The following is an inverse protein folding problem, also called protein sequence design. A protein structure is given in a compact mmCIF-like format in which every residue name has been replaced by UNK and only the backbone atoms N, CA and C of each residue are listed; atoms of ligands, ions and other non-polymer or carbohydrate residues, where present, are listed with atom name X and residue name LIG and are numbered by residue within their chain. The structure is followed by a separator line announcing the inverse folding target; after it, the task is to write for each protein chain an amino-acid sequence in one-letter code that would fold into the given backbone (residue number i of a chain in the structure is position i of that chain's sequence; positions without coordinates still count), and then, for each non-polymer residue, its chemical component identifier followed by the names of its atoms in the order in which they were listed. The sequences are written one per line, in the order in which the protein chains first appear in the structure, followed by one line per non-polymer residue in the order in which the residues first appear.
data_IF_539877041312
#
_entry.id   IF_539877041312
#
_cell.length_a   1.000
_cell.length_b   1.000
_cell.length_c   1.000
_cell.angle_alpha   90.00
_cell.angle_beta   90.00
_cell.angle_gamma   90.00
#
_symmetry.space_group_name_H-M   'P 1'
#
loop_
_entity.id
_entity.type
_entity.pdbx_description
1 polymer ?
#
# COMPACT_ATOMS: atom_id res chain seq x y z
N UNK A 1 11.89 14.85 -8.44
CA UNK A 1 12.65 14.81 -7.23
C UNK A 1 12.40 13.23 -7.28
N UNK A 2 13.73 12.86 -6.95
CA UNK A 2 13.63 10.94 -6.18
C UNK A 2 12.98 10.87 -5.10
N UNK A 3 12.24 10.31 -5.45
CA UNK A 3 11.76 10.33 -3.71
C UNK A 3 12.46 9.16 -2.97
N UNK A 4 13.11 8.99 -1.92
CA UNK A 4 13.80 8.65 -1.46
C UNK A 4 13.22 7.26 -0.51
N UNK A 5 13.74 6.46 -0.91
CA UNK A 5 12.98 4.70 -0.72
C UNK A 5 12.90 4.44 1.31
N UNK A 6 12.07 3.94 1.82
CA UNK A 6 11.78 3.99 3.01
C UNK A 6 12.33 2.58 3.30
N UNK A 7 11.83 1.96 2.37
CA UNK A 7 12.39 0.33 1.85
C UNK A 7 13.53 0.44 0.50
N UNK A 8 14.39 -0.49 1.52
CA UNK A 8 15.57 -0.60 0.32
C UNK A 8 16.07 -2.10 0.64
N UNK A 9 15.49 -3.21 0.48
CA UNK A 9 16.23 -4.45 1.16
C UNK A 9 15.86 -5.57 -0.04
N UNK A 10 16.75 -6.89 -0.12
CA UNK A 10 17.01 -7.63 -1.25
C UNK A 10 15.48 -8.51 -1.15
N UNK A 11 14.37 -8.09 0.07
CA UNK A 11 13.04 -8.69 -0.31
C UNK A 11 11.73 -7.68 -0.74
N UNK A 12 11.85 -6.41 -1.04
CA UNK A 12 11.57 -5.45 -0.83
C UNK A 12 11.85 -3.81 -1.12
N UNK A 13 11.17 -3.08 -1.84
CA UNK A 13 11.42 -1.41 -1.87
C UNK A 13 9.87 -1.31 -2.00
N UNK A 14 10.26 0.39 -1.38
CA UNK A 14 9.16 0.81 -0.91
C UNK A 14 9.08 2.54 -0.40
N UNK A 15 8.19 2.89 0.45
CA UNK A 15 8.10 4.11 0.37
C UNK A 15 6.60 3.64 1.38
N UNK A 16 7.02 4.75 2.86
CA UNK A 16 5.94 5.15 3.27
C UNK A 16 5.41 6.56 3.36
N UNK A 17 3.75 6.69 2.45
CA UNK A 17 3.19 8.20 2.44
C UNK A 17 2.99 8.73 2.73
N UNK A 18 2.88 9.68 3.27
CA UNK A 18 2.12 11.15 4.38
C UNK A 18 1.23 11.62 3.40
N UNK A 19 -0.11 11.45 3.34
CA UNK A 19 -0.88 12.86 2.71
C UNK A 19 -1.48 13.88 4.07
N UNK A 20 -1.79 15.05 3.80
CA UNK A 20 -2.59 15.74 4.60
C UNK A 20 -3.74 16.22 3.62
N UNK A 21 -5.15 15.77 3.92
CA UNK A 21 -6.47 15.51 3.53
C UNK A 21 -7.43 16.58 4.94
N UNK A 22 -8.45 17.12 4.46
CA UNK A 22 -9.28 17.45 5.24
C UNK A 22 -10.24 16.77 6.33
N UNK A 23 -10.35 16.98 7.41
CA UNK A 23 -11.01 16.15 8.08
C UNK A 23 -12.46 15.62 7.62
N UNK A 24 -13.09 14.47 7.42
CA UNK A 24 -13.74 13.48 6.63
C UNK A 24 -13.77 12.23 6.60
N UNK A 25 -14.89 11.44 5.67
CA UNK A 25 -14.69 10.17 5.55
C UNK A 25 -14.10 10.20 4.20
N UNK A 26 -13.63 8.69 4.32
CA UNK A 26 -13.09 8.33 2.60
C UNK A 26 -13.18 6.76 2.61
N UNK A 27 -12.84 6.67 1.56
CA UNK A 27 -12.28 4.93 0.79
C UNK A 27 -11.24 4.82 0.17
N UNK A 28 -10.42 3.86 0.21
CA UNK A 28 -9.59 3.62 -1.39
C UNK A 28 -11.21 2.42 -1.94
N UNK A 29 -10.91 2.91 -3.12
CA UNK A 29 -11.95 1.93 -3.73
C UNK A 29 -11.80 1.39 -4.93
N UNK A 30 -10.07 2.07 -5.38
CA UNK A 30 -9.61 1.06 -6.95
C UNK A 30 -8.45 1.64 -6.25
N UNK A 31 -7.39 0.58 -7.51
CA UNK A 31 -6.27 0.95 -8.09
C UNK A 31 -5.55 0.87 -8.90
N UNK A 32 -3.85 1.15 -9.84
CA UNK A 32 -4.03 0.74 -11.21
C UNK A 32 -2.66 1.00 -10.83
N UNK A 33 -1.80 -0.43 -11.53
CA UNK A 33 -0.60 -0.56 -11.67
C UNK A 33 -0.11 -0.65 -13.03
N UNK A 34 0.78 0.27 -13.12
CA UNK A 34 1.38 0.36 -14.29
C UNK A 34 2.95 -0.13 -14.64
N UNK A 35 2.97 -1.36 -15.84
CA UNK A 35 3.99 -1.63 -15.92
C UNK A 35 4.25 -1.48 -17.39
N UNK A 36 5.75 -0.78 -17.78
CA UNK A 36 6.26 -0.53 -18.42
C UNK A 36 7.57 -1.63 -19.21
N UNK A 37 7.69 -2.03 -20.13
CA UNK A 37 8.92 -3.07 -20.67
C UNK A 37 8.66 -2.77 -21.91
N UNK A 38 10.26 -1.86 -22.26
CA UNK A 38 10.35 -1.20 -23.79
C UNK A 38 9.33 -0.33 -24.07
N UNK A 39 8.65 -0.65 -25.03
CA UNK A 39 7.38 -0.31 -25.89
C UNK A 39 5.97 -0.59 -25.67
N UNK A 40 6.06 -1.78 -25.15
CA UNK A 40 4.58 -2.61 -23.78
C UNK A 40 4.52 -1.83 -22.71
N UNK A 41 2.88 -1.62 -22.77
CA UNK A 41 2.49 -0.57 -21.90
C UNK A 41 1.32 -1.42 -21.05
N UNK A 42 1.39 -2.24 -19.81
CA UNK A 42 0.45 -3.17 -19.55
C UNK A 42 -0.21 -2.49 -17.79
N UNK A 43 -1.86 -2.45 -18.24
CA UNK A 43 -2.05 -1.80 -16.76
C UNK A 43 -2.59 -2.74 -15.91
N UNK A 44 -2.93 -2.54 -14.67
CA UNK A 44 -3.27 -4.13 -13.79
C UNK A 44 -4.56 -2.98 -12.89
N UNK A 45 -5.83 -3.27 -12.84
CA UNK A 45 -6.40 -2.55 -11.86
C UNK A 45 -7.87 -3.56 -11.56
N UNK A 46 -8.39 -3.31 -10.23
CA UNK A 46 -9.67 -3.93 -9.90
C UNK A 46 -10.81 -3.60 -10.84
N UNK A 47 -11.40 -5.18 -11.25
CA UNK A 47 -12.55 -4.83 -11.49
C UNK A 47 -13.77 -5.35 -11.23
N UNK A 48 -13.21 -5.47 -9.86
CA UNK A 48 -14.72 -5.83 -8.87
C UNK A 48 -14.44 -4.56 -7.75
N UNK A 49 -15.39 -3.95 -7.50
CA UNK A 49 -15.77 -2.90 -6.48
C UNK A 49 -15.08 -3.03 -4.93
N UNK A 50 -14.91 -2.40 -4.91
CA UNK A 50 -14.35 -2.88 -3.32
C UNK A 50 -14.14 -1.30 -2.56
N UNK A 51 -14.62 -1.05 -1.40
CA UNK A 51 -14.12 -0.58 -0.49
C UNK A 51 -13.91 -0.19 1.01
N UNK A 52 -12.69 0.37 1.24
CA UNK A 52 -11.78 0.69 2.48
C UNK A 52 -11.47 1.93 3.12
N UNK A 53 -12.90 1.81 4.12
CA UNK A 53 -13.23 3.20 4.58
C UNK A 53 -12.54 3.35 5.49
N UNK A 54 -12.28 4.59 5.86
CA UNK A 54 -11.64 5.49 7.05
C UNK A 54 -11.97 6.83 7.41
N UNK A 55 -12.03 7.38 8.30
CA UNK A 55 -12.28 8.73 8.82
C UNK A 55 -11.09 9.53 9.64
N UNK A 56 -10.50 10.65 8.54
CA UNK A 56 -9.78 11.76 9.11
C UNK A 56 -10.27 12.79 9.98
N UNK A 57 -10.32 12.48 11.52
CA UNK A 57 -10.55 13.53 12.28
C UNK A 57 -9.58 14.66 12.59
N UNK A 58 -9.71 15.78 12.87
CA UNK A 58 -8.89 17.09 13.48
C UNK A 58 -7.49 16.92 13.93
N UNK A 59 -6.57 16.73 13.39
CA UNK A 59 -5.09 16.75 14.49
C UNK A 59 -4.89 15.44 14.50
N UNK A 60 -5.89 14.05 14.02
CA UNK A 60 -5.63 12.91 13.83
C UNK A 60 -4.80 12.22 12.40
N UNK A 61 -3.98 11.22 12.96
CA UNK A 61 -3.81 11.11 11.44
C UNK A 61 -4.28 9.48 11.95
N UNK A 62 -4.56 8.90 10.30
CA UNK A 62 -5.31 6.90 10.35
C UNK A 62 -3.45 6.46 9.33
N UNK A 63 -3.94 4.96 9.90
CA UNK A 63 -2.82 4.80 8.84
C UNK A 63 -3.38 3.29 8.47
N UNK A 64 -3.20 3.12 7.01
CA UNK A 64 -3.98 2.17 6.46
C UNK A 64 -3.40 0.72 6.23
N UNK A 65 -2.08 0.51 6.51
CA UNK A 65 -1.46 -0.74 6.35
C UNK A 65 0.47 -0.23 5.40
N UNK A 66 0.42 -1.52 5.18
CA UNK A 66 1.22 -1.52 4.24
C UNK A 66 0.79 -2.72 3.24
N UNK A 67 1.06 -2.41 2.24
CA UNK A 67 0.19 -2.85 1.09
C UNK A 67 1.38 -3.03 -0.49
N UNK A 68 1.68 -4.32 0.31
CA UNK A 68 3.14 -4.81 -0.74
C UNK A 68 2.25 -5.55 -1.72
N UNK A 69 3.09 -4.79 -3.13
CA UNK A 69 2.27 -5.71 -4.36
C UNK A 69 3.90 -6.79 -4.58
N UNK A 70 2.89 -7.90 -4.94
CA UNK A 70 3.93 -9.05 -4.93
C UNK A 70 3.09 -9.86 -6.79
N UNK A 71 4.16 -9.63 -7.19
CA UNK A 71 3.78 -10.17 -9.40
C UNK A 71 3.65 -11.73 -8.50
N UNK A 72 2.04 -11.95 -9.35
CA UNK A 72 2.12 -13.49 -9.56
C UNK A 72 2.57 -14.32 -10.67
N UNK A 73 3.78 -15.46 -10.27
CA UNK A 73 4.09 -16.11 -11.31
C UNK A 73 3.59 -17.34 -11.60
N UNK A 74 3.19 -17.64 -12.90
CA UNK A 74 2.79 -18.97 -13.58
C UNK A 74 4.06 -19.19 -14.51
N UNK A 75 4.55 -20.36 -14.22
CA UNK A 75 5.52 -21.38 -15.30
C UNK A 75 4.67 -22.05 -16.52
N UNK A 76 5.41 -20.88 -17.58
CA UNK A 76 5.07 -21.82 -18.95
C UNK A 76 6.21 -22.21 -19.84
N UNK A 77 6.06 -23.45 -19.93
CA UNK A 77 7.28 -24.26 -20.88
C UNK A 77 8.21 -24.27 -19.88
N UNK A 78 8.78 -23.86 -19.26
CA UNK A 78 10.27 -23.92 -18.00
C UNK A 78 10.20 -22.32 -17.96
N UNK A 79 9.52 -21.58 -18.32
CA UNK A 79 9.71 -19.77 -18.24
C UNK A 79 9.00 -19.54 -16.90
N UNK A 80 9.62 -18.79 -15.96
CA UNK A 80 8.43 -18.35 -14.99
C UNK A 80 8.00 -16.96 -15.90
N UNK A 81 6.34 -16.49 -15.96
CA UNK A 81 6.04 -15.42 -16.48
C UNK A 81 5.13 -14.89 -15.83
N UNK A 82 5.30 -13.26 -15.22
CA UNK A 82 4.41 -12.26 -14.64
C UNK A 82 3.19 -12.20 -14.86
N UNK A 83 2.02 -12.95 -14.55
CA UNK A 83 0.74 -13.10 -14.59
C UNK A 83 -0.41 -12.23 -14.04
N UNK A 84 -0.30 -11.64 -13.14
CA UNK A 84 -0.50 -10.36 -12.12
C UNK A 84 -0.42 -9.96 -11.20
N UNK A 85 -0.86 -9.28 -10.45
CA UNK A 85 -0.06 -8.98 -9.47
C UNK A 85 -1.24 -9.02 -7.86
N UNK A 86 -1.10 -9.36 -6.69
CA UNK A 86 -2.02 -9.66 -5.63
C UNK A 86 -0.81 -8.59 -4.32
N UNK A 87 -1.94 -7.49 -3.56
CA UNK A 87 -1.31 -6.74 -2.61
C UNK A 87 -1.34 -7.69 -0.98
N UNK A 88 -0.30 -7.84 -0.66
CA UNK A 88 0.05 -8.91 0.62
C UNK A 88 -0.32 -7.34 2.05
N UNK A 89 -1.55 -7.40 2.66
CA UNK A 89 -2.03 -6.07 3.77
C UNK A 89 -1.52 -6.97 4.54
N UNK A 90 -0.42 -5.50 5.64
CA UNK A 90 0.24 -6.17 6.39
C UNK A 90 -0.02 -4.62 7.34
N UNK A 91 -0.35 -4.95 8.84
CA UNK A 91 -0.16 -3.34 9.44
C UNK A 91 0.91 -3.01 9.90
N UNK A 92 2.65 -3.75 9.71
CA UNK A 92 3.65 -3.02 10.27
C UNK A 92 3.62 -2.06 11.18
N UNK A 93 2.45 -1.08 11.96
CA UNK A 93 1.82 0.09 12.31
C UNK A 93 3.49 0.43 13.25
N UNK A 94 4.37 0.03 13.94
CA UNK A 94 5.11 0.53 14.75
C UNK A 94 6.06 0.71 13.57
N UNK A 95 6.53 -0.15 12.81
CA UNK A 95 7.79 -0.22 12.29
C UNK A 95 7.70 1.38 10.98
N UNK A 96 6.35 0.94 10.32
CA UNK A 96 5.92 2.17 9.21
C UNK A 96 6.25 4.00 9.93
N UNK A 97 5.20 3.95 11.89
CA UNK A 97 5.33 5.16 11.92
C UNK A 97 6.61 5.50 12.47
N UNK A 98 7.62 4.59 12.72
CA UNK A 98 8.84 4.82 13.65
C UNK A 98 9.59 5.34 12.40
N UNK A 99 9.44 4.88 11.20
CA UNK A 99 10.18 5.51 10.42
C UNK A 99 9.98 7.22 9.61
N UNK A 100 8.24 7.19 9.84
CA UNK A 100 8.20 8.70 9.31
C UNK A 100 8.68 9.34 10.36
N UNK A 101 8.50 9.16 11.45
CA UNK A 101 8.88 10.10 12.92
C UNK A 101 10.23 10.06 12.77
N UNK A 102 10.98 9.38 12.31
CA UNK A 102 12.79 9.39 12.17
C UNK A 102 12.58 10.21 10.57
N UNK A 103 12.02 10.02 9.90
CA UNK A 103 12.64 11.35 8.48
C UNK A 103 11.66 12.69 8.76
N UNK A 104 10.51 12.27 9.80
CA UNK A 104 9.80 14.09 10.07
C UNK A 104 10.45 15.37 10.25
N UNK A 105 11.38 14.30 10.97
CA UNK A 105 12.38 15.62 12.05
C UNK A 105 11.53 16.49 13.24
N UNK A 106 11.75 17.63 12.79
CA UNK A 106 11.11 18.27 13.65
C UNK A 106 9.77 19.06 13.39
N UNK A 107 9.13 18.12 12.14
CA UNK A 107 7.50 18.84 12.05
C UNK A 107 6.92 17.51 12.75
N UNK A 108 5.76 17.68 13.74
CA UNK A 108 5.07 16.69 14.42
C UNK A 108 4.23 16.43 13.53
N UNK A 109 4.30 14.69 13.00
CA UNK A 109 3.47 13.73 12.76
C UNK A 109 2.12 14.13 14.21
N UNK A 110 1.12 13.60 13.63
CA UNK A 110 0.01 13.90 14.64
C UNK A 110 0.72 12.72 15.95
N UNK A 111 0.46 13.51 17.34
CA UNK A 111 0.82 12.19 18.42
C UNK A 111 -0.03 11.50 18.23
N UNK A 112 -1.39 11.27 17.74
CA UNK A 112 -2.42 10.43 17.52
C UNK A 112 -2.54 9.79 16.40
N UNK A 113 -1.88 8.81 16.15
CA UNK A 113 -1.98 8.04 14.91
C UNK A 113 -2.56 6.62 15.27
N UNK A 114 -3.99 6.86 14.95
CA UNK A 114 -4.89 5.62 14.59
C UNK A 114 -4.31 4.74 13.63
N UNK A 115 -4.09 2.92 13.99
CA UNK A 115 -3.89 1.92 12.72
C UNK A 115 -5.63 1.73 12.74
N UNK A 116 -5.87 1.69 11.07
CA UNK A 116 -6.71 1.30 10.62
C UNK A 116 -6.76 -0.02 9.70
N UNK A 117 -5.65 -0.71 9.63
CA UNK A 117 -5.34 -1.62 8.69
C UNK A 117 -6.34 -2.34 8.31
N UNK A 118 -7.14 -2.41 7.13
CA UNK A 118 -8.00 -3.25 7.27
C UNK A 118 -7.60 -4.85 6.86
N UNK A 119 -8.56 -5.55 7.85
CA UNK A 119 -8.42 -7.03 7.25
C UNK A 119 -9.06 -7.66 5.90
N UNK A 120 -7.86 -8.46 5.29
CA UNK A 120 -8.45 -8.93 3.44
C UNK A 120 -9.86 -9.37 3.80
N UNK A 121 -10.38 -10.13 4.85
CA UNK A 121 -12.01 -10.57 4.63
C UNK A 121 -13.07 -9.34 4.36
N UNK A 122 -12.28 -8.37 5.35
CA UNK A 122 -13.40 -7.09 5.09
C UNK A 122 -12.99 -6.35 3.72
N UNK A 123 -12.01 -6.33 3.13
CA UNK A 123 -11.89 -6.08 1.31
C UNK A 123 -12.65 -6.54 0.61
N UNK A 124 -12.65 -8.08 1.07
CA UNK A 124 -13.87 -9.32 0.27
C UNK A 124 -13.14 -8.87 -1.37
N UNK A 125 -12.21 -8.61 -1.61
CA UNK A 125 -11.35 -8.33 -3.18
C UNK A 125 -10.17 -9.12 -3.44
N UNK A 126 -9.91 -9.95 -4.21
CA UNK A 126 -9.02 -11.04 -4.79
C UNK A 126 -7.54 -10.63 -4.73
N UNK A 127 -7.91 -9.78 -5.14
CA UNK A 127 -6.53 -9.02 -5.16
C UNK A 127 -5.49 -8.44 -3.91
N UNK A 128 -6.26 -8.92 -2.52
CA UNK A 128 -5.37 -8.02 -1.16
C UNK A 128 -5.55 -9.47 -0.47
N UNK A 129 -4.45 -10.41 0.22
CA UNK A 129 -3.86 -11.36 1.01
C UNK A 129 -3.63 -10.98 2.09
N UNK A 130 -3.81 -11.84 3.12
CA UNK A 130 -2.88 -11.74 4.02
C UNK A 130 -0.88 -12.52 4.14
N UNK A 131 -0.44 -12.15 4.92
CA UNK A 131 0.87 -12.29 4.61
C UNK A 131 1.09 -13.90 5.25
N UNK A 132 1.47 -14.43 4.59
CA UNK A 132 1.86 -16.31 4.87
C UNK A 132 2.35 -16.18 6.20
#
# INVERSE_FOLDING_TARGET
MAQTRDYDTAAEDGVVLVASLPPGRYEVFNFQLAKVVGTTFTTLRSRKDFSIPFEIKPGKAVYLGNFQANAVRQDFRGTSIEVAAVFVVDSRFQTDVGLIRARSGTRPLLADVTDATPSVSAIANQFFVSPK
#
